data_IF_081619593288
#
_entry.id   IF_081619593288
#
_cell.length_a   1.000
_cell.length_b   1.000
_cell.length_c   1.000
_cell.angle_alpha   90.00
_cell.angle_beta   90.00
_cell.angle_gamma   90.00
#
_symmetry.space_group_name_H-M   'P 1'
#
loop_
_entity.id
_entity.type
_entity.pdbx_description
1 polymer ?
#
# COMPACT_ATOMS: atom_id res chain seq x y z
N UNK A 1 10.57 -18.13 3.81
CA UNK A 1 9.40 -17.41 3.21
C UNK A 1 9.58 -16.20 3.33
N UNK A 2 9.74 -15.55 1.83
CA UNK A 2 9.75 -14.11 2.14
C UNK A 2 8.59 -13.24 1.80
N UNK A 3 8.11 -12.04 2.64
CA UNK A 3 6.74 -11.47 2.25
C UNK A 3 8.03 -9.70 1.29
N UNK A 4 6.78 -9.43 0.64
CA UNK A 4 7.20 -8.25 -0.27
C UNK A 4 6.02 -7.74 0.08
N UNK A 5 6.05 -6.46 0.08
CA UNK A 5 5.75 -4.97 0.07
C UNK A 5 5.23 -4.42 -0.76
N UNK A 6 4.32 -4.60 -1.56
CA UNK A 6 3.88 -3.58 -2.74
C UNK A 6 2.90 -2.75 -3.02
N UNK A 7 3.33 -1.61 -3.51
CA UNK A 7 2.26 -0.59 -3.87
C UNK A 7 2.22 -0.51 -5.52
N UNK A 8 0.70 -0.10 -6.00
CA UNK A 8 0.35 0.10 -7.35
C UNK A 8 -0.05 1.86 -7.35
N UNK A 9 0.30 2.23 -8.31
CA UNK A 9 -0.44 3.52 -8.16
C UNK A 9 -0.61 4.00 -9.79
N UNK A 10 -1.64 5.34 -10.36
CA UNK A 10 -1.70 5.59 -11.32
C UNK A 10 -1.39 6.22 -12.35
N UNK A 11 -0.30 6.96 -12.08
CA UNK A 11 0.83 7.97 -12.20
C UNK A 11 2.24 7.27 -11.80
N UNK A 12 3.26 7.23 -12.95
CA UNK A 12 4.34 7.06 -12.07
C UNK A 12 4.77 7.88 -11.51
N UNK A 13 6.00 7.36 -10.22
CA UNK A 13 6.52 7.98 -9.17
C UNK A 13 7.90 8.51 -10.15
N UNK A 14 8.35 9.67 -10.34
CA UNK A 14 9.62 10.11 -11.11
C UNK A 14 10.59 9.85 -10.50
N UNK A 15 10.81 9.48 -9.09
CA UNK A 15 11.76 9.56 -8.16
C UNK A 15 12.39 8.16 -8.77
N UNK A 16 11.63 7.27 -8.64
CA UNK A 16 12.39 5.56 -8.99
C UNK A 16 12.56 5.59 -9.80
N UNK A 17 12.54 6.26 -10.86
CA UNK A 17 12.94 6.13 -12.57
C UNK A 17 14.73 7.12 -12.97
N UNK A 18 15.47 7.63 -11.58
CA UNK A 18 16.46 8.09 -11.50
C UNK A 18 17.10 6.95 -10.90
N UNK A 19 18.67 7.25 -12.08
CA UNK A 19 19.81 6.51 -10.96
C UNK A 19 19.96 6.80 -10.19
N UNK A 20 19.35 7.27 -9.14
CA UNK A 20 19.96 8.23 -7.56
C UNK A 20 18.86 7.72 -6.72
N UNK A 21 18.41 7.00 -6.93
CA UNK A 21 16.84 6.50 -6.13
C UNK A 21 16.94 6.45 -4.54
N UNK A 22 17.23 7.39 -3.94
CA UNK A 22 17.34 6.84 -2.59
C UNK A 22 15.99 6.90 -1.53
N UNK A 23 14.73 6.24 -2.44
CA UNK A 23 13.72 6.04 -1.51
C UNK A 23 13.57 4.41 -1.18
N UNK A 24 12.99 4.00 -0.57
CA UNK A 24 12.71 2.87 0.30
C UNK A 24 12.02 1.44 -1.06
N UNK A 25 11.78 2.27 -2.49
CA UNK A 25 11.49 1.49 -3.31
C UNK A 25 12.17 0.83 -4.29
N UNK A 26 12.04 -0.73 -4.72
CA UNK A 26 12.36 -1.49 -5.75
C UNK A 26 11.59 -1.34 -6.69
N UNK A 27 11.96 -2.83 -8.06
CA UNK A 27 11.29 -2.79 -8.79
C UNK A 27 10.02 -3.94 -8.74
N UNK A 28 8.83 -3.38 -8.96
CA UNK A 28 8.18 -4.48 -8.87
C UNK A 28 7.59 -4.82 -10.27
N UNK A 29 7.80 -4.43 -11.14
CA UNK A 29 7.19 -4.52 -12.61
C UNK A 29 6.96 -6.21 -12.26
N UNK A 30 8.46 -7.21 -12.32
CA UNK A 30 8.36 -7.85 -12.42
C UNK A 30 7.05 -9.32 -12.03
N UNK A 31 6.27 -8.86 -11.04
CA UNK A 31 5.68 -9.21 -10.02
C UNK A 31 4.24 -9.16 -10.19
N UNK A 32 3.96 -7.88 -11.53
CA UNK A 32 2.74 -7.51 -11.85
C UNK A 32 1.12 -8.12 -12.25
N UNK A 33 1.99 -9.49 -13.15
CA UNK A 33 1.30 -10.40 -13.06
C UNK A 33 0.44 -11.62 -12.23
N UNK A 34 1.18 -11.32 -11.06
CA UNK A 34 1.23 -11.88 -9.63
C UNK A 34 0.32 -11.36 -8.57
N UNK A 35 -0.12 -9.95 -9.04
CA UNK A 35 -0.38 -9.07 -7.99
C UNK A 35 -1.86 -8.81 -7.87
N UNK A 36 -2.97 -8.54 -7.15
CA UNK A 36 -4.07 -8.40 -7.31
C UNK A 36 -4.55 -7.09 -7.86
N UNK A 37 -3.44 -6.09 -8.00
CA UNK A 37 -3.52 -4.74 -8.46
C UNK A 37 -4.43 -4.49 -9.83
N UNK A 38 -5.21 -3.74 -9.21
CA UNK A 38 -5.92 -2.43 -10.46
C UNK A 38 -5.27 -1.31 -11.22
N UNK A 39 -3.92 -1.02 -10.29
CA UNK A 39 -3.50 0.66 -10.88
C UNK A 39 -2.17 -0.11 -11.79
N UNK A 40 -1.64 0.24 -12.71
CA UNK A 40 -0.63 0.16 -13.30
C UNK A 40 0.69 0.36 -13.17
N UNK A 41 1.65 1.05 -12.23
CA UNK A 41 2.44 1.17 -11.68
C UNK A 41 2.95 0.55 -10.54
N UNK A 42 3.64 -0.43 -10.55
CA UNK A 42 3.82 -1.29 -9.35
C UNK A 42 5.55 -1.70 -9.16
N UNK A 43 5.45 -0.93 -7.46
CA UNK A 43 6.51 -1.00 -7.03
C UNK A 43 7.41 -1.16 -5.24
N UNK A 44 7.53 -1.56 -5.33
CA UNK A 44 7.91 -2.54 -4.08
C UNK A 44 8.41 -1.96 -2.99
N UNK A 45 7.81 -1.61 -1.78
CA UNK A 45 8.10 -1.07 -0.46
C UNK A 45 9.15 -1.61 0.50
N UNK A 46 10.05 -1.20 0.72
CA UNK A 46 10.62 -1.14 1.98
C UNK A 46 10.28 -0.38 3.02
N UNK A 47 11.18 -0.08 4.30
CA UNK A 47 11.00 0.13 5.29
C UNK A 47 9.71 0.21 6.32
N UNK A 48 9.35 0.68 7.43
CA UNK A 48 8.50 1.22 8.39
C UNK A 48 7.10 1.13 8.22
N UNK A 49 5.83 0.86 8.21
CA UNK A 49 4.83 1.53 8.05
C UNK A 49 4.18 2.97 8.39
N UNK A 50 4.59 3.47 9.60
CA UNK A 50 4.83 5.20 9.75
C UNK A 50 5.85 5.60 8.53
N UNK A 51 7.11 5.44 8.34
CA UNK A 51 7.52 6.27 7.21
C UNK A 51 6.42 6.30 5.92
N UNK A 52 5.79 4.49 5.76
CA UNK A 52 5.12 4.79 4.55
C UNK A 52 3.99 5.67 4.52
N UNK A 53 3.19 5.45 5.61
CA UNK A 53 2.06 6.55 5.65
C UNK A 53 2.59 8.04 5.71
N UNK A 54 3.64 8.52 5.94
CA UNK A 54 3.90 9.95 6.04
C UNK A 54 4.40 10.10 4.53
N UNK A 55 5.38 9.06 3.90
CA UNK A 55 5.31 9.10 2.40
C UNK A 55 4.02 9.57 1.43
N UNK A 56 3.38 8.51 1.98
CA UNK A 56 2.28 8.78 0.95
C UNK A 56 0.96 9.87 1.75
N UNK A 57 1.11 10.60 2.51
CA UNK A 57 0.14 11.68 3.07
C UNK A 57 1.23 12.86 2.24
N UNK A 58 2.34 12.84 1.54
CA UNK A 58 3.10 14.25 1.26
C UNK A 58 3.43 13.61 -0.46
N UNK A 59 2.93 12.31 -0.51
CA UNK A 59 3.39 12.14 -2.62
C UNK A 59 1.93 12.34 -2.49
N UNK A 60 0.63 11.76 -2.13
CA UNK A 60 -0.67 11.84 -2.84
C UNK A 60 -1.21 13.06 -3.09
N UNK A 61 -1.75 13.70 -4.24
CA UNK A 61 -1.80 14.84 -4.10
C UNK A 61 -3.90 14.73 -4.07
N UNK A 62 -4.74 15.74 -4.07
CA UNK A 62 -6.59 15.36 -4.55
C UNK A 62 -7.12 14.85 -5.48
N UNK A 63 -7.39 13.82 -5.27
CA UNK A 63 -8.04 12.50 -5.91
C UNK A 63 -7.08 11.38 -6.34
N UNK A 64 -6.01 11.20 -5.63
CA UNK A 64 -5.10 10.14 -5.73
C UNK A 64 -5.54 8.95 -5.11
N UNK A 65 -4.85 7.69 -5.73
CA UNK A 65 -5.61 6.56 -5.08
C UNK A 65 -3.82 5.74 -5.24
N UNK A 66 -3.96 4.95 -4.40
CA UNK A 66 -2.64 3.97 -3.88
C UNK A 66 -2.92 2.84 -3.32
N UNK A 67 -2.89 2.11 -4.19
CA UNK A 67 -3.22 0.42 -3.86
C UNK A 67 -1.92 0.20 -2.96
N UNK A 68 -1.84 -1.08 -1.80
CA UNK A 68 -0.98 -1.53 -1.49
C UNK A 68 -1.43 -3.34 -0.84
N UNK A 69 -0.43 -4.19 -0.70
CA UNK A 69 -0.80 -5.51 -0.74
C UNK A 69 0.52 -6.52 -0.14
N UNK A 70 0.73 -7.04 0.64
CA UNK A 70 1.83 -8.07 0.56
C UNK A 70 1.85 -9.60 -0.15
N UNK A 71 2.63 -9.66 -0.89
CA UNK A 71 3.01 -10.54 -1.35
C UNK A 71 4.04 -11.71 -0.89
N UNK A 72 3.53 -12.56 -0.07
CA UNK A 72 4.47 -13.74 0.42
C UNK A 72 4.69 -14.92 -0.58
N UNK A 73 5.70 -15.05 -0.53
CA UNK A 73 6.61 -16.24 -1.47
C UNK A 73 7.09 -17.39 -0.61
N UNK A 74 6.34 -18.38 -1.07
CA UNK A 74 6.11 -19.78 -1.02
C UNK A 74 7.27 -20.50 -1.34
N UNK A 75 7.65 -22.18 -0.90
CA UNK A 75 8.49 -22.66 -1.63
C UNK A 75 8.26 -22.73 -2.87
N UNK A 76 8.94 -22.90 -3.87
CA UNK A 76 9.61 -23.12 -5.60
C UNK A 76 8.46 -22.12 -6.05
N UNK A 77 8.44 -20.48 -5.78
CA UNK A 77 7.53 -19.85 -6.37
C UNK A 77 5.81 -19.90 -6.59
N UNK A 78 5.59 -20.58 -5.37
CA UNK A 78 3.75 -20.67 -5.44
C UNK A 78 4.14 -19.32 -4.46
N UNK A 79 3.06 -18.72 -4.33
CA UNK A 79 2.04 -17.61 -4.06
C UNK A 79 1.62 -17.76 -2.31
N UNK A 80 1.70 -17.41 -1.27
CA UNK A 80 1.40 -17.68 -0.30
C UNK A 80 0.24 -16.98 0.37
N UNK A 81 -0.03 -15.95 -0.43
CA UNK A 81 -1.18 -14.57 -0.77
C UNK A 81 -2.35 -15.49 -1.33
N UNK A 82 -3.57 -15.14 -1.00
CA UNK A 82 -4.73 -15.30 -1.34
C UNK A 82 -5.11 -13.97 -1.45
N UNK A 83 -6.17 -13.38 -2.40
CA UNK A 83 -7.00 -11.93 -2.73
C UNK A 83 -8.48 -12.41 -2.17
N UNK A 84 -8.65 -11.97 -1.00
CA UNK A 84 -10.00 -12.07 -0.31
C UNK A 84 -10.48 -10.59 -0.44
N UNK A 85 -11.44 -9.87 -1.87
CA UNK A 85 -11.95 -8.47 -1.70
C UNK A 85 -12.78 -8.07 -0.47
N UNK A 86 -13.52 -9.02 0.47
CA UNK A 86 -14.63 -8.65 1.13
C UNK A 86 -13.70 -8.71 2.52
N UNK A 87 -12.20 -8.86 2.99
CA UNK A 87 -11.41 -8.08 3.74
C UNK A 87 -10.90 -6.82 3.49
N UNK A 88 -10.80 -6.59 1.86
CA UNK A 88 -10.48 -5.10 1.47
C UNK A 88 -10.73 -4.11 2.50
N UNK A 89 -9.87 -3.06 2.65
CA UNK A 89 -9.41 -1.53 3.63
C UNK A 89 -9.20 -0.60 2.62
N UNK A 90 -10.23 0.32 3.02
CA UNK A 90 -10.13 1.92 2.34
C UNK A 90 -9.75 2.83 3.90
N UNK A 91 -8.44 3.31 3.15
CA UNK A 91 -7.86 4.10 4.16
C UNK A 91 -7.95 6.03 3.57
N UNK A 92 -8.70 6.80 3.47
CA UNK A 92 -9.08 8.07 3.51
C UNK A 92 -7.92 8.81 4.43
N UNK A 93 -6.57 9.23 3.35
CA UNK A 93 -5.80 10.33 4.24
C UNK A 93 -6.16 11.95 4.68
N UNK A 94 -7.15 12.00 3.52
CA UNK A 94 -7.47 13.58 3.60
C UNK A 94 -8.72 13.84 5.07
N UNK A 95 -9.90 12.84 4.72
CA UNK A 95 -10.90 12.30 5.72
C UNK A 95 -10.80 11.46 6.95
N UNK A 96 -9.06 11.55 6.90
CA UNK A 96 -8.77 10.86 8.31
C UNK A 96 -9.19 9.34 8.94
N UNK A 97 -10.14 8.98 7.96
CA UNK A 97 -10.80 7.25 8.03
C UNK A 97 -10.50 6.14 7.63
N UNK A 98 -10.44 5.39 8.56
CA UNK A 98 -10.06 3.96 8.35
C UNK A 98 -11.26 2.53 7.84
N UNK A 99 -11.86 2.54 7.00
CA UNK A 99 -12.38 1.46 7.03
C UNK A 99 -12.17 0.09 6.19
N UNK A 100 -12.79 -0.83 6.99
CA UNK A 100 -12.64 -2.57 6.67
C UNK A 100 -13.92 -3.28 6.62
N UNK A 101 -14.02 -4.54 6.98
CA UNK A 101 -15.09 -5.41 6.72
C UNK A 101 -16.36 -5.39 7.59
N UNK A 102 -15.72 -4.07 8.95
CA UNK A 102 -16.25 -4.38 10.15
C UNK A 102 -16.85 -2.53 10.32
N UNK A 103 -16.53 -1.62 9.82
CA UNK A 103 -16.94 -1.06 9.40
C UNK A 103 -15.99 0.30 8.95
N UNK A 104 -16.47 1.71 9.38
CA UNK A 104 -15.80 2.79 8.92
C UNK A 104 -15.36 3.54 10.54
N UNK A 105 -14.15 3.74 10.52
CA UNK A 105 -13.48 4.70 11.96
C UNK A 105 -13.04 5.43 11.64
N UNK A 106 -13.06 6.66 12.64
CA UNK A 106 -12.73 8.21 12.47
C UNK A 106 -11.51 8.17 13.02
N UNK A 107 -9.93 8.34 12.66
CA UNK A 107 -8.43 8.38 13.43
C UNK A 107 -8.84 9.90 13.91
N UNK A 108 -7.85 9.97 14.88
CA UNK A 108 -7.72 11.14 15.83
C UNK A 108 -7.28 12.31 14.77
N UNK A 109 -7.62 13.46 14.58
CA UNK A 109 -6.91 14.37 13.55
C UNK A 109 -5.34 14.90 13.64
N UNK A 110 -4.96 14.56 15.13
CA UNK A 110 -3.52 15.03 15.50
C UNK A 110 -2.52 14.14 15.65
N UNK A 111 -2.90 12.47 16.11
CA UNK A 111 -2.22 11.60 15.73
C UNK A 111 -2.61 10.47 14.60
N UNK A 112 -3.43 10.64 13.54
CA UNK A 112 -3.83 9.78 12.62
C UNK A 112 -2.55 9.04 12.31
N UNK A 113 -1.66 9.33 11.90
CA UNK A 113 -0.66 8.86 11.49
C UNK A 113 0.08 7.83 12.32
N UNK A 114 -0.03 7.46 13.68
CA UNK A 114 0.64 7.08 14.65
C UNK A 114 -0.36 5.64 15.17
N UNK A 115 -1.50 6.17 15.04
CA UNK A 115 -2.90 5.72 15.17
C UNK A 115 -2.99 4.76 14.18
N UNK A 116 -2.44 5.11 12.57
CA UNK A 116 -2.81 4.01 11.58
C UNK A 116 -1.99 3.18 11.47
N UNK A 117 -0.20 3.32 12.37
CA UNK A 117 0.56 2.82 11.56
C UNK A 117 0.25 1.48 12.96
N UNK A 118 -0.35 1.50 14.08
CA UNK A 118 -1.22 0.65 15.20
C UNK A 118 -2.23 -0.56 14.23
N UNK A 119 -2.76 -0.07 13.36
CA UNK A 119 -3.81 -0.75 12.77
C UNK A 119 -3.13 -1.42 11.69
N UNK A 120 -3.76 -2.72 11.19
CA UNK A 120 -3.63 -3.07 9.59
C UNK A 120 -3.56 -2.06 8.80
N UNK A 121 -2.65 -2.18 8.11
CA UNK A 121 -2.67 -1.41 6.58
C UNK A 121 -2.14 -2.38 5.83
N UNK A 122 -1.45 -2.95 5.82
CA UNK A 122 -1.05 -3.87 4.71
C UNK A 122 -0.95 -5.39 5.22
N UNK A 123 -1.96 -5.87 4.02
CA UNK A 123 -2.18 -7.71 4.49
C UNK A 123 -2.15 -8.28 3.64
N UNK A 124 -2.07 -9.65 3.44
CA UNK A 124 -1.57 -10.95 2.41
C UNK A 124 -2.77 -11.33 1.83
N UNK A 125 -4.04 -10.58 2.27
CA UNK A 125 -5.26 -11.50 2.42
C UNK A 125 -6.17 -10.79 1.65
N UNK A 126 -6.06 -9.55 1.02
CA UNK A 126 -6.13 -8.45 0.63
C UNK A 126 -5.42 -7.25 0.04
N UNK A 127 -6.22 -6.15 -0.69
CA UNK A 127 -5.72 -5.32 -1.05
C UNK A 127 -6.34 -4.12 -0.25
N UNK A 128 -5.42 -3.26 0.20
CA UNK A 128 -5.57 -1.79 0.71
C UNK A 128 -5.41 -0.52 0.17
N UNK A 129 -6.48 -0.12 0.02
CA UNK A 129 -6.62 1.21 -1.09
C UNK A 129 -6.57 2.40 0.34
N UNK A 130 -5.69 3.19 -0.22
CA UNK A 130 -5.78 4.60 -0.10
C UNK A 130 -5.80 5.50 -0.71
N UNK A 131 -6.85 6.66 -0.25
CA UNK A 131 -7.41 7.59 -1.06
C UNK A 131 -7.34 8.78 -0.57
N UNK A 132 -7.19 9.99 -1.07
CA UNK A 132 -7.27 11.09 -0.87
C UNK A 132 -8.37 12.38 -1.64
N UNK A 133 -9.46 12.20 -0.90
CA UNK A 133 -10.66 13.01 -1.09
C UNK A 133 -11.55 13.37 -0.59
#
# INVERSE_FOLDING_TARGET
>A
MTAHYFIATLKPIPEYHTSENNYPFLNGEAYKESLPFTLPYVYELGGEDIEFITFLDSFMEIGDVVELYIFEEGRLGYPLSDNYPEESRTINIFKKTYKDQYGEYQLDSKKWKEELSRRTIASKRSVTTFVKY
#
